data_IF_010716845605
#
_entry.id   IF_010716845605
#
_cell.length_a   1.000
_cell.length_b   1.000
_cell.length_c   1.000
_cell.angle_alpha   90.00
_cell.angle_beta   90.00
_cell.angle_gamma   90.00
#
_symmetry.space_group_name_H-M   'P 1'
#
loop_
_entity.id
_entity.type
_entity.pdbx_description
1 polymer ?
#
# COMPACT_ATOMS: atom_id res chain seq x y z
N UNK A 1 19.60 -17.44 -14.43
CA UNK A 1 19.22 -16.41 -13.89
C UNK A 1 20.36 -15.29 -13.29
N UNK A 2 20.97 -14.08 -13.74
CA UNK A 2 21.51 -13.36 -13.20
C UNK A 2 22.05 -13.45 -12.02
N UNK A 3 22.93 -13.24 -11.36
CA UNK A 3 23.20 -13.24 -9.75
C UNK A 3 22.37 -12.06 -9.48
N UNK A 4 21.53 -11.61 -8.62
CA UNK A 4 20.60 -10.29 -8.15
C UNK A 4 21.95 -9.66 -7.16
N UNK A 5 22.19 -8.52 -7.50
CA UNK A 5 23.33 -7.65 -7.16
C UNK A 5 22.31 -7.72 -5.66
N UNK A 6 22.94 -8.19 -4.14
CA UNK A 6 22.31 -7.73 -3.52
C UNK A 6 23.54 -6.57 -2.49
N UNK A 7 22.67 -5.75 -1.60
CA UNK A 7 23.20 -4.60 -0.88
C UNK A 7 22.75 -4.62 0.68
N UNK A 8 23.25 -3.64 1.32
CA UNK A 8 23.44 -3.55 2.36
C UNK A 8 23.16 -2.41 2.71
N UNK A 9 22.23 -1.55 4.16
CA UNK A 9 21.92 -0.20 4.54
C UNK A 9 23.62 0.00 4.44
N UNK A 10 23.65 1.34 3.93
CA UNK A 10 24.72 2.55 3.92
C UNK A 10 25.39 2.54 2.82
N UNK A 11 25.71 1.19 1.87
CA UNK A 11 26.27 0.88 0.85
C UNK A 11 25.92 1.89 -0.56
N UNK A 12 27.01 2.55 -0.97
CA UNK A 12 26.57 3.13 -2.18
C UNK A 12 26.58 2.31 -3.90
N UNK A 13 25.43 2.75 -3.93
CA UNK A 13 24.77 2.11 -5.54
C UNK A 13 25.49 2.57 -6.87
N UNK A 14 25.24 3.98 -6.70
CA UNK A 14 25.37 4.94 -7.71
C UNK A 14 25.70 6.43 -7.72
N UNK A 15 26.13 7.34 -8.62
CA UNK A 15 25.76 8.67 -9.00
C UNK A 15 24.31 9.35 -9.27
N UNK A 16 24.42 10.40 -8.17
CA UNK A 16 23.12 11.24 -9.02
C UNK A 16 23.31 11.81 -10.50
N UNK A 17 24.15 11.29 -11.04
CA UNK A 17 24.37 11.93 -12.48
C UNK A 17 24.00 10.87 -13.24
N UNK A 18 24.39 9.72 -12.79
CA UNK A 18 23.98 8.68 -13.93
C UNK A 18 23.07 8.14 -13.85
N UNK A 19 21.54 7.83 -12.54
CA UNK A 19 21.28 7.25 -12.21
C UNK A 19 19.90 8.19 -11.02
N UNK A 20 18.51 7.65 -11.52
CA UNK A 20 17.86 8.34 -10.12
C UNK A 20 17.31 7.11 -8.82
N UNK A 21 16.77 8.19 -7.59
CA UNK A 21 17.22 7.35 -6.90
C UNK A 21 15.43 6.82 -6.77
N UNK A 22 15.25 5.46 -6.57
CA UNK A 22 13.92 5.00 -6.27
C UNK A 22 13.54 4.64 -4.96
N UNK A 23 12.83 3.78 -4.71
CA UNK A 23 12.12 2.66 -3.15
C UNK A 23 13.63 2.15 -3.11
N UNK A 24 13.74 2.32 -1.14
CA UNK A 24 14.81 1.57 -0.53
C UNK A 24 16.12 2.21 -0.94
N UNK A 25 16.42 3.57 -1.47
CA UNK A 25 17.52 4.21 -1.22
C UNK A 25 17.35 5.67 -0.85
N UNK A 26 18.62 6.39 -0.77
CA UNK A 26 18.77 7.82 -0.28
C UNK A 26 19.66 8.42 -0.74
N UNK A 27 19.72 10.01 -0.70
CA UNK A 27 20.45 10.49 -1.16
C UNK A 27 21.51 11.54 -0.37
N UNK A 28 23.07 11.11 -0.38
CA UNK A 28 23.78 12.03 0.22
C UNK A 28 25.08 12.81 -0.72
N UNK A 29 25.57 13.34 -0.74
CA UNK A 29 26.82 14.05 -0.87
C UNK A 29 26.66 13.81 -2.53
N UNK A 30 25.77 13.85 -3.71
CA UNK A 30 25.79 13.54 -4.77
C UNK A 30 25.57 11.88 -5.03
N UNK A 31 25.27 10.63 -4.21
CA UNK A 31 25.44 9.80 -4.00
C UNK A 31 24.38 9.20 -3.57
N UNK A 32 23.71 8.16 -4.39
CA UNK A 32 22.61 7.26 -3.69
C UNK A 32 23.11 6.06 -2.92
N UNK A 33 22.82 5.73 -1.92
CA UNK A 33 23.03 5.38 -1.10
C UNK A 33 21.97 3.79 -0.93
N UNK A 34 21.90 2.81 -0.18
CA UNK A 34 20.65 1.41 0.05
C UNK A 34 20.89 2.28 0.98
N UNK A 35 18.91 2.17 1.76
CA UNK A 35 18.61 2.30 3.12
C UNK A 35 18.09 0.77 3.51
N UNK A 36 18.05 -0.22 2.88
CA UNK A 36 17.30 -1.26 3.12
C UNK A 36 18.74 -2.34 2.38
N UNK A 37 18.82 -3.67 3.72
CA UNK A 37 19.00 -5.03 3.06
C UNK A 37 18.12 -5.51 2.08
N UNK A 38 19.02 -5.88 0.67
CA UNK A 38 17.74 -6.64 -0.56
C UNK A 38 18.32 -6.27 -1.80
N UNK A 39 18.02 -6.97 -2.62
CA UNK A 39 18.66 -6.77 -4.39
C UNK A 39 18.55 -5.80 -4.84
N UNK A 40 19.71 -5.30 -5.56
CA UNK A 40 19.44 -3.77 -6.23
C UNK A 40 18.75 -4.12 -7.52
N UNK A 41 17.24 -3.42 -8.05
CA UNK A 41 16.47 -3.54 -9.23
C UNK A 41 16.44 -2.78 -9.74
N UNK A 42 17.30 -2.21 -10.87
CA UNK A 42 17.45 -1.12 -11.93
C UNK A 42 16.91 -1.16 -12.75
N UNK A 43 15.58 -0.05 -13.38
CA UNK A 43 14.78 -0.09 -14.18
C UNK A 43 14.81 0.90 -15.32
N UNK A 44 15.23 0.73 -16.47
CA UNK A 44 15.74 1.54 -17.36
C UNK A 44 14.36 1.73 -18.57
N UNK A 45 13.56 2.77 -18.12
CA UNK A 45 12.76 2.92 -19.26
C UNK A 45 13.73 3.50 -20.55
N UNK A 46 13.22 2.90 -21.52
CA UNK A 46 13.44 3.82 -23.14
C UNK A 46 14.02 4.63 -23.26
N UNK A 47 15.35 4.69 -22.43
CA UNK A 47 16.51 5.93 -22.73
C UNK A 47 16.10 6.71 -22.03
N UNK A 48 15.31 6.85 -21.02
CA UNK A 48 16.02 7.83 -19.89
C UNK A 48 16.81 7.56 -18.15
N UNK A 49 16.88 8.10 -17.68
CA UNK A 49 17.98 7.89 -16.55
C UNK A 49 17.36 6.42 -15.43
N UNK A 50 18.76 5.33 -15.51
CA UNK A 50 17.95 4.57 -14.84
C UNK A 50 17.08 4.80 -13.33
N UNK A 51 16.53 4.19 -12.67
CA UNK A 51 15.74 4.58 -11.20
C UNK A 51 16.31 2.69 -10.73
N UNK A 52 17.13 3.69 -9.84
CA UNK A 52 17.99 2.53 -9.13
C UNK A 52 16.92 2.24 -7.36
N UNK A 53 16.19 1.32 -7.36
CA UNK A 53 15.44 0.37 -6.20
C UNK A 53 16.10 -0.67 -5.88
N UNK A 54 15.85 -0.91 -4.18
CA UNK A 54 16.23 -1.87 -3.39
C UNK A 54 14.87 -2.43 -2.77
N UNK A 55 14.99 -3.76 -3.19
CA UNK A 55 14.09 -4.63 -2.67
C UNK A 55 14.06 -5.66 -2.11
N UNK A 56 13.04 -6.37 -1.13
CA UNK A 56 13.32 -7.59 -0.44
C UNK A 56 12.20 -8.55 -0.53
N UNK A 57 12.83 -9.77 -1.43
CA UNK A 57 11.74 -10.90 -1.92
C UNK A 57 10.42 -11.13 -1.22
N UNK A 58 10.03 -10.74 -0.01
CA UNK A 58 8.81 -10.60 0.96
C UNK A 58 8.33 -9.28 0.73
N UNK A 59 8.66 -8.52 0.22
CA UNK A 59 7.72 -7.00 0.12
C UNK A 59 7.22 -7.10 -0.97
N UNK A 60 5.97 -7.30 -1.48
CA UNK A 60 5.04 -6.36 -2.13
C UNK A 60 4.36 -5.18 -1.57
N UNK A 61 4.62 -4.57 -1.83
CA UNK A 61 4.31 -2.90 -1.16
C UNK A 61 3.25 -2.75 -2.03
N UNK A 62 2.08 -3.50 -2.41
CA UNK A 62 0.90 -3.26 -2.71
C UNK A 62 -0.18 -2.36 -1.32
N UNK A 63 0.23 -0.43 -1.71
CA UNK A 63 -0.22 0.19 -1.06
C UNK A 63 -1.93 0.37 -1.27
N UNK A 64 -3.16 0.12 -0.48
CA UNK A 64 -4.21 1.04 -1.07
C UNK A 64 -4.39 2.14 -1.38
N UNK A 65 -4.35 2.97 -2.95
CA UNK A 65 -4.27 4.27 -3.26
C UNK A 65 -5.68 4.80 -3.21
N UNK A 66 -5.86 6.13 -2.66
CA UNK A 66 -7.38 6.77 -3.15
C UNK A 66 -7.95 6.18 -4.44
N UNK A 67 -9.02 5.95 -4.49
CA UNK A 67 -9.37 5.82 -6.18
C UNK A 67 -9.38 4.21 -6.24
N UNK A 68 -8.77 3.39 -6.00
CA UNK A 68 -8.90 2.27 -5.34
C UNK A 68 -9.75 1.42 -4.91
N UNK A 69 -10.04 0.49 -5.76
CA UNK A 69 -11.06 -0.38 -5.65
C UNK A 69 -10.69 -1.57 -5.01
N UNK A 70 -11.20 -2.07 -3.44
CA UNK A 70 -10.84 -3.03 -2.64
C UNK A 70 -11.48 -3.79 -1.89
N UNK A 71 -11.33 -5.67 -2.25
CA UNK A 71 -12.24 -6.39 -1.75
C UNK A 71 -11.91 -6.36 -0.05
N UNK A 72 -12.56 -6.37 0.85
CA UNK A 72 -12.38 -6.20 2.50
C UNK A 72 -13.38 -6.86 3.01
N UNK A 73 -13.25 -8.00 4.10
CA UNK A 73 -14.43 -8.50 5.08
C UNK A 73 -14.62 -7.77 6.07
N UNK A 74 -15.58 -7.53 6.19
CA UNK A 74 -16.56 -6.76 7.66
C UNK A 74 -16.22 -7.76 8.78
N UNK A 75 -15.53 -6.82 9.68
CA UNK A 75 -14.78 -7.38 10.97
C UNK A 75 -15.63 -7.20 12.23
N UNK A 76 -16.37 -6.21 12.20
CA UNK A 76 -17.33 -5.98 13.42
C UNK A 76 -17.87 -4.43 12.85
N UNK A 77 -19.20 -4.24 13.83
CA UNK A 77 -20.07 -2.99 13.08
C UNK A 77 -20.84 -2.43 14.45
N UNK A 78 -20.40 -1.22 14.23
CA UNK A 78 -21.29 -0.50 14.93
C UNK A 78 -22.04 0.59 14.38
N UNK A 79 -22.79 1.35 15.09
CA UNK A 79 -23.84 2.04 14.58
C UNK A 79 -23.83 3.05 13.62
N UNK A 80 -22.53 3.80 13.85
CA UNK A 80 -22.01 4.79 12.80
C UNK A 80 -21.19 4.32 11.91
N UNK A 81 -20.55 3.53 11.79
CA UNK A 81 -19.19 2.53 10.95
C UNK A 81 -18.96 1.26 11.13
N UNK A 82 -18.60 0.57 10.35
CA UNK A 82 -18.25 -1.57 10.16
C UNK A 82 -16.58 -1.04 9.75
N UNK A 83 -15.88 -1.31 10.61
CA UNK A 83 -14.41 -2.04 10.48
C UNK A 83 -14.15 -3.38 9.68
N UNK A 84 -13.88 -2.74 8.69
CA UNK A 84 -13.51 -3.64 7.80
C UNK A 84 -11.76 -4.25 7.50
N UNK A 85 -11.41 -5.31 6.82
CA UNK A 85 -10.05 -5.90 6.98
C UNK A 85 -10.10 -5.87 5.29
N UNK A 86 -9.09 -5.44 4.47
CA UNK A 86 -8.68 -5.01 3.29
C UNK A 86 -8.04 -6.31 3.41
N UNK A 87 -8.72 -6.92 1.83
CA UNK A 87 -7.65 -8.72 1.59
C UNK A 87 -7.27 -8.39 0.21
N UNK A 88 -7.56 -7.66 -0.38
CA UNK A 88 -7.16 -7.70 -2.22
C UNK A 88 -7.23 -6.20 -2.80
N UNK A 89 -6.62 -5.92 -3.36
CA UNK A 89 -6.89 -4.55 -4.22
C UNK A 89 -6.45 -5.01 -5.78
N UNK A 90 -8.07 -5.07 -6.34
CA UNK A 90 -8.37 -5.33 -7.63
C UNK A 90 -8.52 -6.69 -7.48
N UNK A 91 -7.35 -7.70 -8.39
CA UNK A 91 -7.33 -8.78 -8.53
C UNK A 91 -6.00 -9.50 -7.63
N UNK A 92 -5.45 -8.67 -6.68
CA UNK A 92 -4.23 -8.93 -6.69
C UNK A 92 -4.42 -9.32 -4.86
N UNK A 93 -4.21 -10.21 -4.20
CA UNK A 93 -4.28 -10.50 -3.27
C UNK A 93 -3.27 -10.08 -2.09
N UNK A 94 -3.37 -9.00 -0.84
CA UNK A 94 -2.45 -8.79 0.05
C UNK A 94 -2.10 -9.12 0.63
N UNK A 95 -0.92 -9.27 1.08
CA UNK A 95 -0.04 -10.35 2.17
C UNK A 95 -0.27 -9.34 3.36
N UNK A 96 0.18 -8.08 3.28
CA UNK A 96 -0.34 -7.37 4.89
C UNK A 96 -1.95 -7.13 4.95
N UNK A 97 -2.24 -7.48 6.06
CA UNK A 97 -3.62 -6.93 6.34
C UNK A 97 -3.97 -5.68 6.58
N UNK A 98 -4.33 -4.68 5.87
CA UNK A 98 -4.81 -3.21 6.17
C UNK A 98 -6.08 -3.12 6.64
N UNK A 99 -6.14 -2.28 7.48
CA UNK A 99 -7.67 -1.76 8.59
C UNK A 99 -8.24 -1.05 7.92
N UNK A 100 -9.78 -0.68 7.08
CA UNK A 100 -10.47 0.70 7.09
C UNK A 100 -11.81 0.42 7.66
N UNK A 101 -12.14 1.46 7.78
CA UNK A 101 -13.95 1.78 7.99
C UNK A 101 -14.43 2.19 7.00
N UNK A 102 -15.97 1.82 6.92
CA UNK A 102 -16.75 2.34 5.92
C UNK A 102 -17.99 2.75 6.94
N UNK A 103 -18.22 4.34 6.78
CA UNK A 103 -18.60 5.40 7.68
C UNK A 103 -20.17 5.20 7.14
N UNK A 104 -21.11 5.54 7.74
CA UNK A 104 -22.57 5.41 7.76
C UNK A 104 -22.98 6.23 6.31
N UNK A 105 -22.47 7.51 6.10
CA UNK A 105 -22.32 8.08 5.42
C UNK A 105 -22.22 7.73 3.94
N UNK A 106 -21.14 6.85 3.81
CA UNK A 106 -20.67 6.25 2.71
C UNK A 106 -21.20 5.34 2.51
N UNK A 107 -21.91 4.45 2.60
CA UNK A 107 -22.49 3.05 2.66
C UNK A 107 -23.80 3.26 1.33
N UNK A 108 -24.61 4.32 0.96
CA UNK A 108 -25.30 4.63 -0.09
C UNK A 108 -25.00 5.93 -0.52
N UNK A 109 -25.27 6.01 -2.20
CA UNK A 109 -25.02 7.54 -2.81
C UNK A 109 -26.28 8.50 -2.47
N UNK A 110 -27.66 7.51 -1.86
CA UNK A 110 -28.80 8.66 -2.42
C UNK A 110 -29.71 8.09 -0.61
N UNK A 111 -30.27 9.01 -0.22
CA UNK A 111 -30.89 8.53 1.24
C UNK A 111 -29.77 8.48 2.70
N UNK A 112 -28.61 8.93 2.61
CA UNK A 112 -28.07 8.62 3.89
C UNK A 112 -28.05 8.59 4.72
N UNK A 113 -28.79 9.29 5.35
CA UNK A 113 -29.61 9.73 6.85
C UNK A 113 -30.03 8.47 7.28
N UNK A 114 -31.34 7.91 6.48
CA UNK A 114 -32.04 6.72 6.92
C UNK A 114 -31.36 5.29 6.72
N UNK A 115 -30.10 5.43 6.76
CA UNK A 115 -29.14 3.98 6.56
C UNK A 115 -28.84 3.43 7.60
N UNK A 116 -29.07 2.60 8.42
CA UNK A 116 -28.82 1.88 9.41
C UNK A 116 -27.18 0.75 9.30
N UNK A 117 -26.54 1.13 9.80
CA UNK A 117 -25.19 -0.18 9.39
C UNK A 117 -25.58 -1.65 9.41
N UNK A 118 -26.79 -1.77 10.65
CA UNK A 118 -26.96 -2.97 11.08
C UNK A 118 -27.64 -3.91 9.79
N UNK A 119 -28.13 -2.93 9.51
CA UNK A 119 -29.18 -3.18 8.06
C UNK A 119 -28.09 -3.56 6.33
N UNK A 120 -27.17 -3.40 6.74
CA UNK A 120 -26.52 -2.99 5.54
C UNK A 120 -25.59 -3.87 5.71
N UNK A 121 -24.93 -4.14 6.43
CA UNK A 121 -23.57 -5.23 6.79
C UNK A 121 -23.68 -6.19 8.05
N UNK A 122 -23.21 -7.39 7.97
CA UNK A 122 -22.81 -8.14 9.17
C UNK A 122 -21.79 -8.71 9.31
N UNK A 123 -21.13 -8.88 10.64
CA UNK A 123 -19.93 -9.45 11.12
C UNK A 123 -19.66 -10.56 10.28
N UNK A 124 -18.42 -10.95 9.02
CA UNK A 124 -18.42 -12.15 8.40
C UNK A 124 -18.16 -11.69 6.79
N UNK A 125 -19.19 -10.59 6.45
CA UNK A 125 -19.34 -10.49 5.48
C UNK A 125 -18.03 -10.00 4.38
N UNK A 126 -18.26 -10.47 3.13
CA UNK A 126 -16.93 -9.51 1.92
C UNK A 126 -17.86 -8.52 1.15
N UNK A 127 -16.91 -7.89 1.10
CA UNK A 127 -17.74 -6.29 0.35
C UNK A 127 -16.70 -5.43 -0.56
N UNK A 128 -17.42 -5.34 -1.26
CA UNK A 128 -16.44 -4.26 -2.35
C UNK A 128 -16.40 -2.85 -2.31
N UNK A 129 -15.45 -1.90 -1.69
CA UNK A 129 -15.03 -0.54 -1.57
C UNK A 129 -14.39 -0.29 -2.64
N UNK A 130 -14.54 1.20 -2.16
CA UNK A 130 -13.41 2.37 -2.93
C UNK A 130 -13.05 3.01 -1.92
N UNK A 131 -11.31 3.03 -2.13
CA UNK A 131 -10.70 4.07 -1.10
C UNK A 131 -10.52 5.47 -1.07
N UNK A 132 -11.49 6.18 -0.59
CA UNK A 132 -12.05 7.79 -0.35
C UNK A 132 -10.81 8.62 0.41
N UNK A 133 -9.79 7.38 1.56
CA UNK A 133 -8.99 8.50 1.69
C UNK A 133 -8.29 7.90 2.88
N UNK A 134 -7.03 7.81 3.33
CA UNK A 134 -5.95 7.22 3.91
C UNK A 134 -6.59 8.11 5.58
N UNK A 135 -6.48 6.81 5.97
CA UNK A 135 -6.82 7.03 8.02
C UNK A 135 -5.55 6.13 8.88
N UNK A 136 -4.99 6.82 9.32
CA UNK A 136 -3.71 6.55 9.97
C UNK A 136 -4.72 5.69 11.32
N UNK A 137 -4.82 4.98 11.80
CA UNK A 137 -5.37 4.60 13.01
C UNK A 137 -4.22 4.31 13.88
N UNK A 138 -4.04 5.62 15.26
CA UNK A 138 -3.49 5.30 15.89
C UNK A 138 -4.11 4.21 16.88
N UNK A 139 -2.91 2.79 16.87
CA UNK A 139 -3.05 2.13 17.52
C UNK A 139 -3.02 2.50 18.90
N UNK A 140 -3.84 3.11 19.10
CA UNK A 140 -4.16 3.18 21.03
C UNK A 140 -4.85 2.47 21.59
N UNK A 141 -4.86 1.32 22.22
CA UNK A 141 -4.67 -0.08 22.93
C UNK A 141 -3.87 0.36 24.14
#
# INVERSE_FOLDING_TARGET
MAPARCCVPGERLCSLEDCAPGYGTYCKHGYIFSSLSGYVVKKTDNGLMPVISVVRDTDSHLLPDVGAIVTCKVMSINPRFAKVQIMYLGTTALKNTFRGTIRKEDIRATEKDKVEVYKSFRPGDIVVAKVVSFFIMDDND
#
